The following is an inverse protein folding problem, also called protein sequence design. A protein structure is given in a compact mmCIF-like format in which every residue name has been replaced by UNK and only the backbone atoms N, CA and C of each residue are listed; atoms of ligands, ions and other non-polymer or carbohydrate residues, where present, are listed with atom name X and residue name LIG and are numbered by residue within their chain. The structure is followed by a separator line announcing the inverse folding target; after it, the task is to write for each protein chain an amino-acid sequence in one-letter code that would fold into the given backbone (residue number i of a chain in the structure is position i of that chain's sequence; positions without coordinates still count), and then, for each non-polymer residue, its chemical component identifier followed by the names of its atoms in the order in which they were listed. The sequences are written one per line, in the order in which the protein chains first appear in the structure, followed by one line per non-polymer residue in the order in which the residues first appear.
data_IF_188775350795
#
_entry.id   IF_188775350795
#
_cell.length_a   1.000
_cell.length_b   1.000
_cell.length_c   1.000
_cell.angle_alpha   90.00
_cell.angle_beta   90.00
_cell.angle_gamma   90.00
#
_symmetry.space_group_name_H-M   'P 1'
#
loop_
_entity.id
_entity.type
_entity.pdbx_description
1 polymer ?
#
# COMPACT_ATOMS: atom_id res chain seq x y z
N UNK A 1 -13.20 12.58 -5.67
CA UNK A 1 -12.07 12.01 -4.37
C UNK A 1 -12.48 11.78 -3.48
N UNK A 2 -13.02 11.17 -2.64
CA UNK A 2 -13.80 11.04 -1.32
C UNK A 2 -13.02 9.55 -0.45
N UNK A 3 -12.78 8.71 -1.14
CA UNK A 3 -12.42 7.11 -0.82
C UNK A 3 -11.29 7.22 -0.03
N UNK A 4 -10.31 7.74 -0.18
CA UNK A 4 -9.03 7.01 0.07
C UNK A 4 -8.79 7.66 1.71
N UNK A 5 -9.79 8.34 2.10
CA UNK A 5 -9.55 8.88 3.67
C UNK A 5 -9.73 7.94 4.64
N UNK A 6 -10.71 7.06 4.67
CA UNK A 6 -11.20 6.27 5.26
C UNK A 6 -9.93 5.49 5.47
N UNK A 7 -9.32 4.67 4.49
CA UNK A 7 -8.36 3.75 5.00
C UNK A 7 -7.56 3.92 5.43
N UNK A 8 -6.62 4.99 5.49
CA UNK A 8 -5.30 5.76 6.36
C UNK A 8 -5.71 5.84 7.66
N UNK A 9 -7.12 6.14 7.92
CA UNK A 9 -7.92 6.94 9.46
C UNK A 9 -8.09 5.46 10.31
N UNK A 10 -8.60 4.03 9.57
CA UNK A 10 -8.54 3.14 10.16
C UNK A 10 -7.48 1.72 10.37
N UNK A 11 -5.93 2.39 9.95
CA UNK A 11 -4.91 1.70 9.65
C UNK A 11 -4.34 2.32 11.24
N UNK A 12 -4.38 3.42 11.71
CA UNK A 12 -4.12 4.18 12.92
C UNK A 12 -4.42 4.11 13.84
N UNK A 13 -6.05 3.70 14.22
CA UNK A 13 -6.85 2.91 14.71
C UNK A 13 -6.67 1.40 15.55
N UNK A 14 -6.17 0.94 14.58
CA UNK A 14 -6.14 -0.93 15.07
C UNK A 14 -4.41 -0.59 15.24
N UNK A 15 -3.70 0.12 15.65
CA UNK A 15 -1.52 0.12 15.87
C UNK A 15 -1.34 -0.36 14.58
N UNK A 16 -1.62 -0.45 13.66
CA UNK A 16 -1.09 -1.22 12.86
C UNK A 16 0.08 -0.10 11.88
N UNK A 17 0.67 -0.49 12.29
CA UNK A 17 1.77 0.30 11.84
C UNK A 17 2.55 -0.14 10.48
N UNK A 18 2.09 0.47 9.21
CA UNK A 18 2.78 0.26 7.63
C UNK A 18 4.54 0.44 7.65
N UNK A 19 4.87 -0.26 7.26
CA UNK A 19 6.48 -0.35 6.56
C UNK A 19 6.93 0.73 5.51
N UNK A 20 8.03 1.49 5.79
CA UNK A 20 8.20 2.35 4.92
C UNK A 20 7.51 2.05 3.76
N UNK A 21 7.75 0.78 2.69
CA UNK A 21 7.89 -0.06 1.75
C UNK A 21 6.03 0.25 1.79
N UNK A 22 5.19 -0.01 2.21
CA UNK A 22 3.76 -0.53 2.18
C UNK A 22 3.38 0.84 2.17
N UNK A 23 3.67 1.82 2.96
CA UNK A 23 3.35 3.00 2.70
C UNK A 23 3.80 3.85 1.29
N UNK A 24 4.73 3.57 0.65
CA UNK A 24 4.65 4.12 -0.34
C UNK A 24 4.07 3.58 -1.47
N UNK A 25 3.57 2.16 -1.36
CA UNK A 25 2.92 1.28 -2.19
C UNK A 25 1.51 2.27 -2.20
N UNK A 26 1.17 2.59 -0.84
CA UNK A 26 -0.43 2.77 -0.94
C UNK A 26 -0.55 4.02 -1.12
N UNK A 27 0.87 5.49 -1.05
CA UNK A 27 0.91 6.60 -1.96
C UNK A 27 0.35 6.60 -3.04
N UNK A 28 1.50 5.60 -4.20
CA UNK A 28 0.95 5.25 -5.33
C UNK A 28 0.08 5.14 -5.76
N UNK A 29 -0.55 4.33 -4.97
CA UNK A 29 -2.22 3.91 -5.37
C UNK A 29 -3.33 4.84 -5.07
N UNK A 30 -3.19 5.38 -3.94
CA UNK A 30 -3.89 6.75 -4.04
C UNK A 30 -3.98 7.96 -4.66
N UNK A 31 -2.83 7.99 -4.99
CA UNK A 31 -2.43 9.00 -5.72
C UNK A 31 -2.77 9.14 -7.84
N UNK A 32 -3.11 7.21 -8.02
CA UNK A 32 -3.76 7.12 -9.07
C UNK A 32 -2.37 6.73 -10.06
N UNK A 33 -1.19 6.62 -9.57
CA UNK A 33 0.49 6.36 -9.98
C UNK A 33 -0.13 4.94 -10.39
N UNK A 34 -0.32 3.86 -9.98
CA UNK A 34 -0.55 2.86 -10.27
C UNK A 34 -1.99 2.21 -10.07
N UNK A 35 -2.18 1.01 -11.02
CA UNK A 35 -3.65 0.27 -10.91
C UNK A 35 -3.61 -0.14 -9.67
N UNK A 36 -4.93 -0.74 -9.67
CA UNK A 36 -5.43 -1.49 -8.64
C UNK A 36 -4.94 -2.82 -8.36
N UNK A 37 -5.12 -3.74 -9.66
CA UNK A 37 -4.24 -4.68 -10.25
C UNK A 37 -2.63 -4.53 -9.93
N UNK A 38 -1.63 -2.94 -10.38
CA UNK A 38 -0.40 -2.79 -10.07
C UNK A 38 -0.34 -3.29 -7.99
N UNK A 39 -1.28 -2.76 -7.70
CA UNK A 39 -0.90 -2.44 -6.12
C UNK A 39 -1.17 -3.96 -5.43
N UNK A 40 -2.37 -4.37 -5.65
CA UNK A 40 -2.04 -6.02 -5.71
C UNK A 40 -1.28 -6.86 -5.29
N UNK A 41 -0.94 -6.71 -6.69
CA UNK A 41 0.82 -7.72 -7.34
C UNK A 41 1.69 -7.09 -6.11
N UNK A 42 2.06 -5.78 -6.05
CA UNK A 42 3.02 -5.66 -5.38
C UNK A 42 2.93 -5.97 -3.82
N UNK A 43 1.67 -5.57 -3.16
CA UNK A 43 1.37 -5.91 -1.82
C UNK A 43 1.55 -7.43 -1.52
N UNK A 44 1.43 -8.24 -2.85
CA UNK A 44 1.56 -9.56 -2.53
C UNK A 44 2.82 -10.28 -2.19
N UNK A 45 3.63 -9.26 -3.55
CA UNK A 45 5.36 -9.40 -3.25
C UNK A 45 6.18 -8.58 -2.02
N UNK A 46 5.08 -7.59 -1.75
CA UNK A 46 6.08 -7.45 0.10
C UNK A 46 5.78 -8.28 1.20
N UNK A 47 4.58 -8.94 1.06
CA UNK A 47 4.13 -10.01 1.73
C UNK A 47 4.79 -11.15 1.78
N UNK A 48 4.87 -11.28 0.64
CA UNK A 48 5.86 -12.64 0.44
C UNK A 48 7.22 -12.68 0.82
N UNK A 49 7.94 -11.75 0.60
CA UNK A 49 9.33 -11.33 0.95
C UNK A 49 10.17 -11.49 -0.33
N UNK A 50 9.34 -11.07 -1.59
CA UNK A 50 9.84 -11.68 -2.90
C UNK A 50 10.78 -10.18 -3.04
N UNK A 51 12.14 -10.34 -2.19
CA UNK A 51 12.72 -9.35 -2.65
C UNK A 51 13.47 -9.51 -3.95
N UNK A 52 13.10 -8.20 -4.73
CA UNK A 52 13.58 -7.57 -6.66
C UNK A 52 15.14 -7.91 -6.41
N UNK A 53 15.41 -8.98 -6.64
CA UNK A 53 17.10 -9.15 -7.29
C UNK A 53 17.23 -8.14 -8.01
N UNK A 54 18.13 -7.52 -7.89
CA UNK A 54 18.57 -5.55 -8.72
C UNK A 54 19.85 -5.74 -9.08
#
# INVERSE_FOLDING_TARGET
MKRNRGALGTLKHEGMHLTEAEMELLVAFVSGRITEKEYDRQALELVLGVEKER
#
